data_IF_405977828740
#
_entry.id   IF_405977828740
#
_cell.length_a   1.000
_cell.length_b   1.000
_cell.length_c   1.000
_cell.angle_alpha   90.00
_cell.angle_beta   90.00
_cell.angle_gamma   90.00
#
_symmetry.space_group_name_H-M   'P 1'
#
loop_
_entity.id
_entity.type
_entity.pdbx_description
1 polymer ?
#
# COMPACT_ATOMS: atom_id res chain seq x y z
N UNK A 1 38.53 10.55 17.57
CA UNK A 1 37.31 10.00 17.95
C UNK A 1 37.03 8.93 17.69
N UNK A 2 36.75 7.66 18.23
CA UNK A 2 36.16 6.70 18.46
C UNK A 2 34.52 6.45 17.48
N UNK A 3 34.15 6.47 16.97
CA UNK A 3 32.94 6.31 16.40
C UNK A 3 32.58 4.97 16.77
N UNK A 4 31.65 4.71 17.82
CA UNK A 4 30.74 3.57 18.23
C UNK A 4 29.73 3.21 17.32
N UNK A 5 29.63 2.31 16.49
CA UNK A 5 28.53 1.92 15.19
C UNK A 5 27.50 1.56 16.13
N UNK A 6 26.18 2.16 16.33
CA UNK A 6 24.92 1.75 16.78
C UNK A 6 24.23 1.19 15.86
N UNK A 7 24.51 -0.20 15.02
CA UNK A 7 23.64 -0.64 14.09
C UNK A 7 22.24 -0.70 14.88
N UNK A 8 21.20 0.01 14.53
CA UNK A 8 19.79 0.38 14.21
C UNK A 8 19.30 -0.65 13.55
N UNK A 9 19.33 -2.03 13.88
CA UNK A 9 18.58 -2.97 12.66
C UNK A 9 16.83 -2.94 13.11
N UNK A 10 16.49 -1.84 11.76
CA UNK A 10 14.95 -1.97 11.51
C UNK A 10 14.54 -3.06 11.03
N UNK A 11 13.76 -3.69 11.56
CA UNK A 11 12.95 -5.17 11.02
C UNK A 11 11.16 -4.35 10.44
N UNK A 12 11.25 -5.23 9.11
CA UNK A 12 9.96 -4.93 8.71
C UNK A 12 8.87 -5.70 9.33
N UNK A 13 7.87 -5.89 9.68
CA UNK A 13 6.94 -6.27 10.22
C UNK A 13 5.54 -6.73 8.99
N UNK A 14 5.48 -8.06 9.05
CA UNK A 14 3.84 -8.21 8.57
C UNK A 14 2.67 -9.22 9.70
N UNK A 15 1.95 -8.83 9.97
CA UNK A 15 0.80 -9.85 10.57
C UNK A 15 0.02 -10.27 9.88
N UNK A 16 -0.64 -11.37 10.46
CA UNK A 16 -1.92 -12.23 10.18
C UNK A 16 -2.56 -12.91 11.13
N UNK A 17 -4.09 -12.53 11.07
CA UNK A 17 -5.17 -13.06 12.50
C UNK A 17 -5.63 -14.51 11.59
N UNK A 18 -4.70 -15.10 12.26
CA UNK A 18 -5.81 -16.68 11.89
C UNK A 18 -6.13 -17.55 10.52
N UNK A 19 -6.54 -18.55 11.17
CA UNK A 19 -6.30 -20.03 10.27
C UNK A 19 -5.20 -20.51 9.22
N UNK A 20 -4.91 -21.88 9.24
CA UNK A 20 -3.94 -22.16 8.38
C UNK A 20 -4.66 -22.55 7.19
N UNK A 21 -5.45 -21.92 6.73
CA UNK A 21 -6.55 -22.06 5.52
C UNK A 21 -7.36 -21.23 5.28
N UNK A 22 -7.08 -20.00 5.67
CA UNK A 22 -7.55 -18.86 5.15
C UNK A 22 -7.10 -17.55 5.45
N UNK A 23 -5.76 -17.33 4.97
CA UNK A 23 -5.12 -15.60 4.52
C UNK A 23 -6.66 -14.88 4.23
N UNK A 24 -7.00 -13.83 5.34
CA UNK A 24 -8.03 -13.02 5.02
C UNK A 24 -7.73 -12.05 6.54
N UNK A 25 -7.51 -11.33 6.29
CA UNK A 25 -7.94 -9.86 6.99
C UNK A 25 -6.35 -9.91 8.47
N UNK A 26 -5.61 -8.98 8.03
CA UNK A 26 -5.35 -7.77 7.21
C UNK A 26 -4.44 -7.14 6.27
N UNK A 27 -4.84 -6.03 5.91
CA UNK A 27 -3.57 -6.29 4.41
C UNK A 27 -3.45 -7.06 3.11
N UNK A 28 -3.92 -6.51 2.42
CA UNK A 28 -3.86 -7.27 0.99
C UNK A 28 -3.23 -7.76 0.61
N UNK A 29 -2.20 -8.77 0.73
CA UNK A 29 -1.18 -9.56 0.12
C UNK A 29 -1.96 -9.97 -1.27
N UNK A 30 -1.36 -9.15 -2.33
CA UNK A 30 -1.63 -9.98 -3.47
C UNK A 30 -2.34 -11.12 -4.36
N UNK A 31 -3.35 -10.35 -4.80
CA UNK A 31 -4.07 -11.84 -5.63
C UNK A 31 -4.65 -12.79 -4.92
N UNK A 32 -5.03 -13.47 -4.07
CA UNK A 32 -6.09 -14.50 -3.48
C UNK A 32 -7.68 -14.03 -3.69
N UNK A 33 -7.84 -12.98 -3.74
CA UNK A 33 -9.25 -12.77 -3.90
C UNK A 33 -9.80 -12.53 -4.82
N UNK A 34 -9.67 -12.17 -6.10
CA UNK A 34 -10.80 -12.08 -7.33
C UNK A 34 -10.07 -13.14 -8.12
N UNK A 35 -10.77 -14.14 -8.44
CA UNK A 35 -10.32 -15.67 -9.29
C UNK A 35 -10.38 -15.11 -10.94
N UNK A 36 -11.23 -14.64 -11.14
CA UNK A 36 -12.02 -14.06 -12.67
C UNK A 36 -11.09 -13.11 -13.37
N UNK A 37 -10.48 -13.55 -14.11
CA UNK A 37 -10.26 -12.17 -15.29
C UNK A 37 -10.82 -11.09 -15.48
N UNK A 38 -12.16 -11.09 -15.32
CA UNK A 38 -13.35 -10.47 -15.31
C UNK A 38 -13.03 -9.77 -13.84
N UNK A 39 -13.07 -9.68 -12.58
CA UNK A 39 -13.26 -9.09 -11.68
C UNK A 39 -11.83 -8.23 -11.67
N UNK A 40 -10.79 -9.28 -12.21
CA UNK A 40 -9.39 -8.41 -12.08
C UNK A 40 -9.33 -7.05 -12.65
N UNK A 41 -9.52 -7.26 -14.15
CA UNK A 41 -9.93 -6.33 -14.92
C UNK A 41 -10.93 -4.88 -14.14
N UNK A 42 -11.60 -5.13 -13.78
CA UNK A 42 -12.50 -4.04 -12.94
C UNK A 42 -11.67 -3.48 -11.87
N UNK A 43 -10.88 -4.08 -11.05
CA UNK A 43 -10.54 -3.74 -10.17
C UNK A 43 -9.21 -2.98 -10.49
N UNK A 44 -8.46 -3.68 -11.60
CA UNK A 44 -7.40 -2.69 -12.15
C UNK A 44 -7.30 -1.52 -12.81
N UNK A 45 -8.69 -1.13 -13.57
CA UNK A 45 -9.26 0.22 -13.66
C UNK A 45 -9.55 0.49 -12.87
N UNK A 46 -10.10 0.42 -11.58
CA UNK A 46 -10.65 1.09 -10.23
C UNK A 46 -9.19 1.98 -9.77
N UNK A 47 -8.08 0.93 -9.58
CA UNK A 47 -7.07 1.18 -9.34
C UNK A 47 -6.47 2.61 -9.99
N UNK A 48 -6.15 2.20 -11.65
CA UNK A 48 -6.22 3.13 -12.81
C UNK A 48 -6.33 4.08 -12.47
N UNK A 49 -8.16 4.64 -12.29
CA UNK A 49 -8.67 5.63 -12.56
C UNK A 49 -8.21 6.75 -10.98
N UNK A 50 -8.03 5.56 -9.96
CA UNK A 50 -7.35 6.03 -8.57
C UNK A 50 -6.12 6.86 -8.83
N UNK A 51 -4.92 5.93 -9.34
CA UNK A 51 -3.93 6.70 -9.44
C UNK A 51 -3.87 7.85 -10.25
N UNK A 52 -4.78 7.53 -11.32
CA UNK A 52 -4.38 9.00 -12.20
C UNK A 52 -4.97 10.45 -11.48
N UNK A 53 -5.83 10.24 -10.33
CA UNK A 53 -6.50 11.27 -9.62
C UNK A 53 -5.76 11.64 -8.97
N UNK A 54 -4.91 10.77 -8.16
CA UNK A 54 -3.75 10.99 -6.99
C UNK A 54 -2.86 11.53 -7.53
N UNK A 55 -2.39 11.59 -9.26
CA UNK A 55 -1.26 12.19 -9.95
C UNK A 55 -1.94 14.25 -10.24
N UNK A 56 -3.22 13.89 -10.36
CA UNK A 56 -3.79 15.38 -10.61
C UNK A 56 -3.99 15.91 -9.43
N UNK A 57 -3.65 14.96 -8.36
CA UNK A 57 -3.99 16.35 -6.61
C UNK A 57 -2.78 17.56 -6.66
N UNK A 58 -3.61 18.44 -6.64
CA UNK A 58 -2.61 19.84 -6.49
C UNK A 58 -1.08 19.56 -5.60
N UNK A 59 -1.14 19.03 -4.35
CA UNK A 59 0.06 18.97 -3.20
C UNK A 59 1.06 17.79 -4.39
N UNK A 60 0.62 16.63 -4.75
CA UNK A 60 0.93 15.63 -5.46
C UNK A 60 1.76 16.00 -6.51
N UNK A 61 1.14 16.86 -7.61
CA UNK A 61 1.86 17.07 -8.71
C UNK A 61 2.79 18.01 -8.11
N UNK A 62 2.69 19.07 -7.29
CA UNK A 62 3.65 20.17 -6.63
C UNK A 62 4.87 19.14 -6.14
N UNK A 63 5.11 18.03 -5.54
CA UNK A 63 5.95 17.42 -4.90
C UNK A 63 6.99 16.51 -5.96
N UNK A 64 6.19 16.23 -7.02
CA UNK A 64 6.75 15.33 -8.32
C UNK A 64 7.27 16.41 -8.95
N UNK A 65 7.12 17.83 -8.92
CA UNK A 65 8.11 18.85 -9.90
C UNK A 65 8.92 19.21 -9.25
N UNK A 66 9.56 19.21 -8.10
CA UNK A 66 10.35 19.26 -6.55
C UNK A 66 11.51 18.65 -7.23
N UNK A 67 12.57 19.43 -6.82
CA UNK A 67 13.55 18.96 -7.28
C UNK A 67 15.08 18.96 -5.49
N UNK A 68 14.97 17.18 -5.61
CA UNK A 68 16.21 17.16 -4.42
C UNK A 68 17.40 16.36 -4.84
N UNK A 69 18.69 17.10 -4.79
CA UNK A 69 19.94 16.73 -4.82
C UNK A 69 20.10 15.99 -6.50
N UNK A 70 19.62 16.90 -7.75
CA UNK A 70 19.23 16.58 -8.74
C UNK A 70 18.04 15.52 -9.19
N UNK A 71 17.62 14.83 -8.31
CA UNK A 71 16.47 13.98 -8.53
C UNK A 71 14.91 14.81 -7.86
N UNK A 72 14.11 14.02 -8.52
CA UNK A 72 12.95 14.28 -7.79
C UNK A 72 12.17 13.21 -6.87
N UNK A 73 11.23 13.62 -5.87
CA UNK A 73 11.23 12.69 -5.02
C UNK A 73 10.36 11.48 -6.00
N UNK A 74 10.59 10.30 -5.38
CA UNK A 74 10.12 9.30 -5.76
C UNK A 74 8.19 9.18 -5.10
N UNK A 75 7.36 9.16 -6.08
CA UNK A 75 6.13 9.16 -5.58
C UNK A 75 5.56 7.86 -6.03
N UNK A 76 5.04 6.35 -5.15
CA UNK A 76 4.59 5.22 -5.42
C UNK A 76 3.28 5.52 -5.56
N UNK A 77 2.64 5.68 -6.80
CA UNK A 77 1.22 5.82 -6.82
C UNK A 77 0.20 4.49 -6.39
N UNK A 78 0.99 3.39 -6.67
CA UNK A 78 0.58 1.93 -6.57
C UNK A 78 0.26 1.70 -4.71
N UNK A 79 1.35 2.11 -4.48
CA UNK A 79 1.43 2.32 -2.78
C UNK A 79 0.21 3.10 -1.87
N UNK A 80 0.11 4.22 -2.44
CA UNK A 80 -0.90 4.87 -2.36
C UNK A 80 -1.94 4.46 -1.99
N UNK A 81 -2.70 3.85 -3.68
CA UNK A 81 -3.66 2.90 -3.85
C UNK A 81 -3.64 2.03 -2.94
N UNK A 82 -2.96 1.06 -2.76
CA UNK A 82 -2.72 0.21 -1.84
C UNK A 82 -3.41 1.09 -0.30
N UNK A 83 -2.56 1.70 0.14
CA UNK A 83 -2.60 2.82 0.93
C UNK A 83 -4.16 2.83 1.41
N UNK A 84 -4.76 3.55 -0.16
CA UNK A 84 -6.21 3.77 0.52
C UNK A 84 -7.61 2.29 0.17
N UNK A 85 -6.92 1.44 0.08
CA UNK A 85 -7.70 0.01 0.47
C UNK A 85 -8.42 -0.77 -1.26
N UNK A 86 -6.88 -0.09 -2.31
CA UNK A 86 -6.94 -1.05 -3.78
C UNK A 86 -6.26 -2.30 -4.03
N UNK A 87 -7.10 -3.28 -4.28
CA UNK A 87 -5.92 -4.36 -4.16
C UNK A 87 -4.15 -4.41 -5.63
N UNK A 88 -3.49 -4.13 -4.94
CA UNK A 88 -2.38 -4.40 -6.04
C UNK A 88 -1.73 -5.63 -5.82
N UNK A 89 -0.98 -6.11 -6.62
CA UNK A 89 0.52 -7.08 -6.22
C UNK A 89 1.84 -6.62 -5.21
N UNK A 90 1.52 -5.67 -4.36
CA UNK A 90 1.88 -6.01 -3.52
C UNK A 90 1.60 -6.03 -1.97
N UNK A 91 2.50 -6.31 -1.44
CA UNK A 91 2.34 -6.79 0.03
C UNK A 91 2.33 -5.63 1.06
N UNK A 92 1.56 -5.08 1.92
CA UNK A 92 2.00 -3.96 3.15
C UNK A 92 3.14 -4.58 4.09
N UNK A 93 3.72 -4.50 4.35
CA UNK A 93 4.62 -4.17 5.43
C UNK A 93 4.99 -2.54 6.27
N UNK A 94 5.57 -2.99 7.54
CA UNK A 94 5.72 -1.86 8.71
C UNK A 94 6.97 -1.93 8.70
N UNK A 95 7.85 -0.61 9.18
CA UNK A 95 9.02 -0.73 10.03
C UNK A 95 9.11 -0.46 11.20
N UNK A 96 7.49 -0.44 11.88
CA UNK A 96 7.61 0.05 13.06
C UNK A 96 6.62 -0.87 13.77
N UNK A 97 7.27 -1.47 14.60
CA UNK A 97 6.71 -2.85 15.72
C UNK A 97 5.14 -2.18 16.67
N UNK A 98 5.13 -1.36 16.99
CA UNK A 98 4.18 -1.38 17.34
C UNK A 98 2.98 -1.36 16.28
N UNK A 99 3.10 -0.33 14.82
CA UNK A 99 1.83 -0.26 13.85
C UNK A 99 1.72 -1.97 13.43
N UNK A 100 2.74 -2.74 13.27
CA UNK A 100 3.04 -4.36 13.07
C UNK A 100 1.51 -4.96 14.45
N UNK A 101 1.81 -4.52 15.82
CA UNK A 101 1.61 -5.01 16.55
C UNK A 101 0.02 -5.21 16.81
N UNK A 102 -0.64 -3.52 16.41
CA UNK A 102 -2.24 -3.25 15.66
C UNK A 102 -2.65 -4.12 14.98
N UNK A 103 -2.06 -4.16 14.15
CA UNK A 103 -2.61 -5.15 12.55
C UNK A 103 -2.26 -6.56 13.12
N UNK A 104 -1.40 -6.67 14.07
CA UNK A 104 -1.55 -8.34 14.46
C UNK A 104 -2.71 -8.70 15.73
N UNK A 105 -3.02 -7.25 16.10
CA UNK A 105 -3.90 -7.34 17.33
C UNK A 105 -5.30 -6.93 17.40
N UNK A 106 -5.71 -6.23 15.91
CA UNK A 106 -6.85 -5.73 15.84
C UNK A 106 -7.52 -6.60 14.49
N UNK A 107 -8.55 -6.75 14.68
CA UNK A 107 -9.59 -6.62 13.36
C UNK A 107 -10.64 -5.69 12.78
N UNK A 108 -10.58 -5.76 11.27
CA UNK A 108 -11.51 -4.68 10.48
C UNK A 108 -12.95 -5.58 10.71
N UNK A 109 -13.89 -4.22 11.00
CA UNK A 109 -14.83 -5.06 10.85
C UNK A 109 -15.49 -3.77 9.32
N UNK A 110 -16.26 -4.50 8.31
CA UNK A 110 -16.64 -3.78 7.72
C UNK A 110 -17.75 -3.31 7.10
N UNK A 111 -18.75 -3.75 8.80
CA UNK A 111 -20.24 -2.88 8.44
C UNK A 111 -19.66 -1.89 9.20
N UNK A 112 -19.22 -1.75 10.11
CA UNK A 112 -18.91 -0.62 10.92
C UNK A 112 -17.60 0.46 10.59
N UNK A 113 -17.02 0.08 9.37
CA UNK A 113 -16.29 0.42 8.92
C UNK A 113 -15.07 1.12 9.31
N UNK A 114 -14.43 -0.15 10.91
CA UNK A 114 -13.36 0.42 12.20
C UNK A 114 -12.60 -0.95 12.76
N UNK A 115 -11.75 -0.89 13.30
CA UNK A 115 -10.85 -1.94 13.88
C UNK A 115 -11.59 -1.69 15.74
N UNK A 116 -11.44 -3.46 15.63
CA UNK A 116 -12.09 -3.74 17.21
C UNK A 116 -10.77 -4.84 17.81
N UNK A 117 -10.56 -4.38 18.80
CA UNK A 117 -9.13 -5.66 19.51
C UNK A 117 -9.73 -7.10 19.64
N UNK A 118 -9.10 -7.60 19.36
CA UNK A 118 -8.73 -9.12 19.07
C UNK A 118 -8.49 -9.27 20.71
N UNK A 119 -9.88 -10.65 20.92
CA UNK A 119 -10.00 -11.52 21.87
C UNK A 119 -9.07 -12.29 22.40
N UNK A 120 -9.07 -12.67 23.47
CA UNK A 120 -8.21 -14.52 23.71
C UNK A 120 -8.54 -15.16 22.08
N UNK A 121 -7.92 -15.88 21.81
CA UNK A 121 -7.49 -16.76 20.56
C UNK A 121 -7.39 -18.46 21.25
N UNK A 122 -7.30 -19.58 20.79
CA UNK A 122 -6.88 -20.63 20.78
C UNK A 122 -6.09 -20.80 19.77
N UNK A 123 -5.83 -19.59 18.75
CA UNK A 123 -4.58 -19.78 17.90
C UNK A 123 -3.69 -18.99 18.30
N UNK A 124 -2.15 -18.98 18.00
CA UNK A 124 -1.14 -17.85 18.07
C UNK A 124 -1.69 -17.06 17.26
N UNK A 125 -1.53 -15.85 17.02
CA UNK A 125 -1.17 -14.51 16.69
C UNK A 125 0.21 -14.87 15.71
N UNK A 126 0.83 -14.33 14.82
CA UNK A 126 2.12 -14.10 13.51
C UNK A 126 2.50 -12.67 13.69
N UNK A 127 3.60 -12.45 13.74
CA UNK A 127 4.09 -11.44 13.19
C UNK A 127 5.22 -11.91 12.62
N UNK A 128 5.86 -11.31 11.06
CA UNK A 128 6.64 -12.07 10.30
C UNK A 128 7.79 -10.72 10.60
N UNK A 129 9.26 -11.33 10.45
CA UNK A 129 10.55 -10.03 10.52
C UNK A 129 10.91 -10.55 9.39
N UNK A 130 11.41 -9.44 8.04
CA UNK A 130 12.04 -9.32 7.06
C UNK A 130 13.81 -9.06 7.65
N UNK A 131 14.82 -9.97 7.05
CA UNK A 131 15.88 -9.46 7.34
C UNK A 131 16.29 -7.93 6.58
N UNK A 132 17.29 -7.36 7.06
CA UNK A 132 17.52 -6.11 6.20
C UNK A 132 18.02 -5.88 4.87
N UNK A 133 18.84 -7.36 4.46
CA UNK A 133 19.53 -7.51 3.46
C UNK A 133 18.42 -7.15 2.41
N UNK A 134 16.69 -7.75 2.38
CA UNK A 134 16.08 -7.29 1.55
C UNK A 134 15.79 -5.97 0.83
N UNK A 135 16.83 -5.08 1.31
CA UNK A 135 16.39 -3.26 1.19
C UNK A 135 17.77 -2.56 1.33
N UNK A 136 18.59 -3.46 1.64
CA UNK A 136 20.20 -2.76 1.78
C UNK A 136 21.14 -3.09 0.74
N UNK A 137 20.58 -4.54 0.32
CA UNK A 137 22.25 -5.32 -1.34
C UNK A 137 20.78 -5.45 -2.10
N UNK A 138 21.57 -5.32 -3.34
CA UNK A 138 21.28 -6.29 -4.79
C UNK A 138 20.62 -7.38 -4.55
N UNK A 139 19.47 -7.67 -5.06
CA UNK A 139 19.19 -9.64 -4.90
C UNK A 139 19.57 -9.86 -6.39
N UNK A 140 19.98 -10.77 -6.67
CA UNK A 140 19.71 -11.48 -8.39
C UNK A 140 19.25 -12.52 -8.56
N UNK A 141 18.20 -12.91 -7.38
CA UNK A 141 17.18 -13.87 -7.30
C UNK A 141 15.73 -13.17 -7.92
N UNK A 142 15.71 -12.36 -7.60
CA UNK A 142 14.49 -11.02 -8.02
C UNK A 142 13.47 -11.72 -7.53
N UNK A 143 13.46 -13.15 -6.38
CA UNK A 143 12.62 -13.03 -5.84
C UNK A 143 11.77 -12.68 -4.86
N UNK A 144 12.08 -11.41 -4.41
CA UNK A 144 10.88 -10.40 -4.19
C UNK A 144 11.59 -8.91 -4.09
N UNK A 145 10.63 -7.69 -4.92
CA UNK A 145 11.60 -6.52 -4.57
C UNK A 145 10.26 -6.32 -3.11
N UNK A 146 12.05 -5.13 -2.84
CA UNK A 146 11.37 -4.88 -1.42
C UNK A 146 11.08 -3.11 -2.10
N UNK A 147 10.13 -2.09 -2.00
CA UNK A 147 9.60 -0.79 -2.08
C UNK A 147 9.52 -0.23 -0.73
N UNK A 148 9.93 1.00 -0.43
CA UNK A 148 9.96 2.19 0.52
C UNK A 148 8.82 3.16 -0.09
N UNK A 149 7.27 2.64 1.01
CA UNK A 149 6.47 3.23 0.60
C UNK A 149 6.16 4.74 1.50
N UNK A 150 6.45 4.67 2.73
CA UNK A 150 6.78 6.02 4.21
C UNK A 150 6.58 6.69 3.88
N UNK A 151 6.86 8.08 3.63
CA UNK A 151 6.41 9.07 3.71
C UNK A 151 6.17 9.20 1.67
N UNK A 152 4.70 10.10 1.73
CA UNK A 152 4.51 10.31 0.22
C UNK A 152 3.41 11.18 0.14
N UNK A 153 3.16 12.32 -0.61
CA UNK A 153 2.52 13.41 -0.49
C UNK A 153 1.57 13.40 0.18
N UNK A 154 0.73 11.90 0.55
CA UNK A 154 -0.33 11.47 1.32
C UNK A 154 -0.21 11.14 2.25
N UNK A 155 -0.73 11.64 3.86
CA UNK A 155 -0.35 11.37 4.91
C UNK A 155 -0.61 9.68 5.21
N UNK A 156 -1.39 9.16 4.77
CA UNK A 156 -1.19 7.64 5.43
C UNK A 156 -0.29 6.74 5.48
N UNK A 157 0.41 6.69 4.38
CA UNK A 157 1.66 5.88 3.95
C UNK A 157 2.30 6.21 5.27
N UNK A 158 2.65 7.44 5.49
CA UNK A 158 3.94 7.87 6.68
C UNK A 158 3.52 7.31 7.85
N UNK A 159 2.23 7.72 8.49
CA UNK A 159 1.48 7.42 9.66
C UNK A 159 1.87 5.87 9.79
N UNK A 160 1.27 4.79 8.83
CA UNK A 160 1.41 3.51 9.07
C UNK A 160 3.01 2.98 8.46
N UNK A 161 3.91 3.79 8.64
CA UNK A 161 5.28 3.93 8.25
C UNK A 161 5.61 2.45 7.28
N UNK A 162 5.18 2.25 6.01
CA UNK A 162 4.74 1.47 5.60
C UNK A 162 6.24 1.38 4.42
N UNK A 163 5.98 -0.01 3.78
CA UNK A 163 7.03 -0.81 3.13
C UNK A 163 6.09 -1.70 2.46
N UNK A 164 6.74 -2.17 1.30
CA UNK A 164 5.86 -3.19 0.22
C UNK A 164 6.94 -3.92 -0.45
N UNK A 165 6.65 -5.40 -0.34
CA UNK A 165 7.07 -6.44 -1.17
C UNK A 165 5.99 -6.62 -2.35
N UNK A 166 6.58 -6.14 -3.47
CA UNK A 166 6.10 -7.35 -4.21
C UNK A 166 6.66 -8.44 -4.69
N UNK A 167 5.99 -9.58 -4.81
CA UNK A 167 5.92 -10.83 -4.72
C UNK A 167 5.76 -11.17 -6.22
N UNK A 168 6.45 -12.55 -7.05
CA UNK A 168 6.25 -13.30 -7.86
C UNK A 168 4.62 -14.16 -7.75
N UNK A 169 4.12 -14.05 -8.54
CA UNK A 169 2.79 -15.05 -8.77
C UNK A 169 3.93 -16.82 -8.33
N UNK A 170 2.85 -16.75 -7.71
CA UNK A 170 3.82 -18.79 -6.70
C UNK A 170 4.69 -18.50 -5.57
N UNK A 171 4.91 -17.36 -5.23
CA UNK A 171 5.81 -17.06 -4.42
C UNK A 171 5.10 -16.82 -3.20
N UNK A 172 5.62 -17.25 -1.53
CA UNK A 172 4.94 -17.31 -0.49
C UNK A 172 5.91 -16.28 0.51
N UNK A 173 5.76 -15.15 1.02
CA UNK A 173 6.22 -14.32 1.58
C UNK A 173 7.32 -14.87 2.63
N UNK A 174 6.19 -15.99 3.08
CA UNK A 174 6.56 -16.58 4.59
C UNK A 174 8.07 -17.73 4.55
N UNK A 175 7.89 -17.64 2.96
CA UNK A 175 8.98 -18.58 2.88
C UNK A 175 10.32 -18.31 2.10
N UNK A 176 10.51 -17.33 2.25
CA UNK A 176 11.54 -16.23 1.55
C UNK A 176 13.40 -16.06 2.43
N UNK A 177 13.57 -16.68 2.05
CA UNK A 177 15.39 -16.59 2.74
C UNK A 177 15.34 -15.21 3.22
N UNK A 178 15.77 -15.25 4.70
CA UNK A 178 15.91 -14.59 5.38
C UNK A 178 14.36 -13.34 5.98
N UNK A 179 13.22 -14.44 5.81
CA UNK A 179 11.97 -14.30 6.70
C UNK A 179 11.64 -14.81 7.41
N UNK A 180 11.35 -14.11 8.92
CA UNK A 180 11.18 -14.96 9.95
C UNK A 180 9.56 -14.97 10.54
N UNK A 181 9.63 -15.86 11.67
CA UNK A 181 8.21 -15.60 12.69
C UNK A 181 8.35 -15.72 14.07
N UNK A 182 7.34 -14.70 14.90
CA UNK A 182 6.91 -14.56 15.92
C UNK A 182 5.86 -15.20 16.12
N UNK A 183 5.52 -15.97 17.00
CA UNK A 183 4.24 -16.69 17.09
C UNK A 183 4.44 -15.98 18.99
N UNK A 184 3.01 -15.20 18.84
CA UNK A 184 2.11 -15.20 20.10
C UNK A 184 0.97 -15.09 20.40
N UNK A 185 0.35 -15.32 21.76
CA UNK A 185 -0.42 -15.49 22.35
C UNK A 185 -0.97 -14.28 22.14
N UNK A 186 -2.50 -14.58 22.12
CA UNK A 186 -3.57 -13.42 21.84
C UNK A 186 -3.91 -12.83 23.88
N UNK A 187 -3.62 -11.68 23.77
CA UNK A 187 -4.51 -11.27 25.40
C UNK A 187 -5.24 -10.18 25.34
N UNK A 188 -6.24 -10.41 25.73
CA UNK A 188 -7.13 -9.61 25.78
C UNK A 188 -7.20 -7.88 26.35
N UNK A 189 -6.20 -7.93 27.19
CA UNK A 189 -5.95 -6.70 27.69
C UNK A 189 -4.84 -6.07 27.00
N UNK A 190 -3.79 -6.56 26.48
CA UNK A 190 -2.84 -5.93 25.74
C UNK A 190 -3.32 -5.75 24.30
N UNK A 191 -4.48 -5.90 23.83
CA UNK A 191 -4.65 -6.03 22.52
C UNK A 191 -5.97 -4.80 22.80
N UNK A 192 -6.17 -4.39 23.47
CA UNK A 192 -7.13 -3.31 24.00
C UNK A 192 -6.29 -2.14 24.37
N UNK A 193 -5.16 -2.30 24.89
CA UNK A 193 -4.48 -1.52 25.05
C UNK A 193 -3.34 -0.72 23.73
N UNK A 194 -3.02 -1.78 22.99
CA UNK A 194 -2.68 -1.46 21.56
C UNK A 194 -3.63 -0.26 20.76
N UNK A 195 -4.43 -1.42 20.71
CA UNK A 195 -5.54 -0.63 19.68
C UNK A 195 -6.14 1.21 20.38
N UNK A 196 -6.14 0.94 21.97
CA UNK A 196 -6.65 2.31 22.20
C UNK A 196 -5.23 3.66 21.99
N UNK A 197 -3.71 2.90 21.86
CA UNK A 197 -2.72 3.45 21.55
C UNK A 197 -2.88 3.83 20.08
N UNK A 198 -3.66 3.31 19.15
CA UNK A 198 -3.82 4.08 18.11
C UNK A 198 -5.18 5.11 17.99
N UNK A 199 -5.18 5.34 18.87
CA UNK A 199 -6.82 6.03 18.60
C UNK A 199 -7.87 4.96 18.13
N UNK A 200 -8.11 3.64 17.88
CA UNK A 200 -8.90 2.88 17.62
C UNK A 200 -8.53 3.02 16.38
N UNK A 201 -7.56 3.01 15.69
CA UNK A 201 -6.82 2.73 14.00
C UNK A 201 -7.15 4.28 13.77
N UNK A 202 -7.32 5.60 13.91
CA UNK A 202 -7.71 6.37 13.61
C UNK A 202 -6.44 7.60 13.29
N UNK A 203 -5.39 7.22 14.39
CA UNK A 203 -3.73 7.52 14.14
C UNK A 203 -3.24 7.07 12.81
N UNK A 204 -3.54 5.98 12.33
CA UNK A 204 -3.28 4.80 11.07
C UNK A 204 -3.79 5.15 10.28
N UNK A 205 -5.11 6.11 10.31
CA UNK A 205 -5.96 5.92 8.95
C UNK A 205 -6.55 7.65 9.14
N UNK A 206 -5.78 8.60 8.51
CA UNK A 206 -5.67 9.82 8.21
C UNK A 206 -7.28 9.82 7.93
N UNK A 207 -8.06 11.39 8.34
CA UNK A 207 -8.94 11.05 7.63
C UNK A 207 -8.84 12.58 6.55
N UNK A 208 -8.54 12.36 5.69
CA UNK A 208 -8.18 13.04 4.40
C UNK A 208 -9.17 12.74 3.05
N UNK A 209 -9.12 14.01 2.18
CA UNK A 209 -10.06 14.08 1.03
C UNK A 209 -9.79 13.03 -0.06
N UNK A 210 -8.79 11.91 0.02
CA UNK A 210 -8.23 10.76 -0.62
C UNK A 210 -9.23 9.43 -0.12
N UNK A 211 -9.46 9.63 0.40
CA UNK A 211 -10.43 8.46 1.31
C UNK A 211 -11.71 9.03 0.53
N UNK A 212 -12.83 10.20 0.57
CA UNK A 212 -13.64 10.15 0.09
C UNK A 212 -13.25 9.97 -1.90
N UNK A 213 -12.22 9.94 -2.13
CA UNK A 213 -12.07 9.87 -3.40
C UNK A 213 -11.67 8.53 -3.80
N UNK A 214 -11.33 7.73 -2.85
CA UNK A 214 -10.94 6.53 -3.32
C UNK A 214 -12.42 5.65 -2.80
N UNK A 215 -13.24 5.59 -1.75
CA UNK A 215 -14.66 5.71 -1.53
C UNK A 215 -15.24 5.53 -2.94
N UNK A 216 -15.61 6.37 -3.85
CA UNK A 216 -16.11 6.80 -5.34
C UNK A 216 -15.43 6.08 -6.36
N UNK A 217 -13.75 5.68 -6.27
CA UNK A 217 -13.38 5.34 -7.23
C UNK A 217 -13.77 3.72 -7.13
N UNK A 218 -13.99 3.17 -6.09
CA UNK A 218 -14.12 1.52 -5.62
C UNK A 218 -15.56 1.38 -6.00
N UNK A 219 -16.54 1.92 -6.44
CA UNK A 219 -17.36 1.76 -6.84
C UNK A 219 -17.76 1.86 -8.94
N UNK A 220 -16.58 2.55 -9.34
CA UNK A 220 -16.46 2.93 -10.83
C UNK A 220 -16.57 1.99 -11.76
N UNK A 221 -17.50 2.24 -12.87
CA UNK A 221 -18.07 1.55 -13.87
C UNK A 221 -17.42 2.07 -15.18
N UNK A 222 -17.03 3.42 -14.97
CA UNK A 222 -16.86 4.12 -16.40
C UNK A 222 -15.32 4.76 -16.28
N UNK A 223 -15.13 4.46 -17.20
CA UNK A 223 -13.17 4.92 -17.66
C UNK A 223 -13.03 5.34 -19.25
N UNK A 224 -11.69 5.95 -18.98
CA UNK A 224 -11.41 6.33 -20.44
C UNK A 224 -10.61 5.33 -21.19
N UNK A 225 -10.31 5.38 -22.56
CA UNK A 225 -9.97 4.36 -22.95
C UNK A 225 -8.32 3.95 -22.91
N UNK A 226 -8.08 5.00 -21.97
CA UNK A 226 -6.46 4.91 -21.73
C UNK A 226 -6.36 4.07 -20.42
N UNK A 227 -7.43 3.93 -19.97
CA UNK A 227 -7.22 3.59 -18.37
C UNK A 227 -7.50 2.04 -18.90
N UNK A 228 -8.69 1.93 -19.43
CA UNK A 228 -8.64 0.50 -19.92
C UNK A 228 -7.65 -0.24 -20.64
N UNK A 229 -6.53 0.76 -21.60
CA UNK A 229 -6.37 -0.06 -22.27
C UNK A 229 -4.86 -0.43 -21.20
N UNK A 230 -4.70 0.31 -20.52
CA UNK A 230 -3.29 0.30 -19.01
C UNK A 230 -3.85 -1.40 -18.47
N UNK A 231 -5.45 -0.76 -17.89
CA UNK A 231 -5.63 -2.54 -17.14
C UNK A 231 -5.68 -3.25 -17.89
N UNK A 232 -5.92 -3.40 -19.30
CA UNK A 232 -5.49 -4.79 -20.16
C UNK A 232 -3.82 -4.73 -19.91
N UNK A 233 -2.82 -4.10 -20.16
CA UNK A 233 -1.67 -4.70 -20.06
C UNK A 233 -1.15 -4.81 -18.84
N UNK A 234 -1.62 -4.19 -17.54
CA UNK A 234 -1.62 -5.24 -16.39
C UNK A 234 -2.12 -6.17 -15.81
N UNK A 235 -3.69 -6.02 -16.95
CA UNK A 235 -4.12 -7.78 -16.49
C UNK A 235 -3.26 -9.23 -17.04
N UNK A 236 -2.81 -8.85 -18.15
CA UNK A 236 -1.38 -9.69 -19.02
C UNK A 236 -0.87 -9.82 -18.44
N UNK A 237 0.13 -8.80 -17.87
CA UNK A 237 1.27 -8.91 -17.12
C UNK A 237 1.13 -9.60 -15.63
N UNK A 238 0.50 -9.49 -15.05
CA UNK A 238 -0.38 -9.81 -14.03
C UNK A 238 -0.73 -11.35 -14.33
N UNK A 239 -1.47 -12.25 -14.96
CA UNK A 239 -2.01 -13.66 -15.54
C UNK A 239 -0.66 -14.58 -16.32
N UNK A 240 0.08 -13.41 -16.47
CA UNK A 240 1.61 -13.95 -17.20
C UNK A 240 1.13 -14.47 -18.59
N UNK A 241 0.04 -13.90 -19.60
CA UNK A 241 -0.65 -14.47 -20.64
C UNK A 241 -1.20 -13.14 -21.07
N UNK A 242 -1.35 -13.08 -22.89
CA UNK A 242 -1.64 -12.17 -23.50
C UNK A 242 -3.71 -12.82 -23.55
N UNK A 243 -4.09 -11.75 -24.29
CA UNK A 243 -5.80 -12.02 -23.97
C UNK A 243 -6.25 -11.45 -25.98
N UNK A 244 -6.62 -12.68 -26.64
CA UNK A 244 -7.28 -12.11 -28.39
C UNK A 244 -8.24 -11.10 -27.79
N UNK A 245 -8.20 -10.43 -29.44
CA UNK A 245 -9.03 -9.86 -29.23
C UNK A 245 -10.97 -9.81 -29.29
N UNK A 246 -10.92 -11.14 -29.35
CA UNK A 246 -12.37 -11.69 -28.96
C UNK A 246 -12.66 -11.61 -27.51
N UNK A 247 -11.33 -12.64 -26.54
CA UNK A 247 -11.41 -12.55 -25.70
C UNK A 247 -11.83 -11.02 -24.58
N UNK A 248 -10.69 -9.73 -24.99
CA UNK A 248 -11.08 -8.78 -24.63
C UNK A 248 -12.21 -8.35 -24.88
N UNK A 249 -13.08 -8.04 -25.76
CA UNK A 249 -14.58 -7.43 -26.37
C UNK A 249 -15.27 -8.59 -25.32
N UNK A 250 -15.31 -9.82 -25.04
CA UNK A 250 -15.67 -10.81 -24.34
C UNK A 250 -16.14 -9.93 -22.74
N UNK A 251 -14.96 -10.21 -22.54
CA UNK A 251 -14.43 -9.58 -20.97
C UNK A 251 -14.93 -8.29 -20.73
N UNK A 252 -14.64 -7.55 -21.52
CA UNK A 252 -15.12 -6.05 -21.36
C UNK A 252 -16.44 -5.91 -21.50
N UNK A 253 -17.38 -6.18 -22.30
CA UNK A 253 -19.25 -6.48 -22.53
C UNK A 253 -19.78 -7.14 -20.95
N UNK A 254 -18.75 -8.20 -20.55
CA UNK A 254 -19.15 -9.06 -19.77
C UNK A 254 -18.79 -8.31 -18.14
N UNK A 255 -18.50 -7.36 -17.99
CA UNK A 255 -17.71 -6.41 -16.88
C UNK A 255 -18.64 -5.60 -16.73
N UNK A 256 -19.28 -5.04 -17.19
CA UNK A 256 -20.29 -3.88 -17.51
C UNK A 256 -19.65 -2.40 -17.40
N UNK A 257 -18.13 -2.39 -17.36
CA UNK A 257 -17.61 -1.37 -18.11
C UNK A 257 -17.87 -0.85 -19.19
N UNK A 258 -18.01 0.57 -19.17
CA UNK A 258 -18.41 1.92 -20.08
C UNK A 258 -17.21 2.50 -20.08
N UNK A 259 -17.23 3.10 -21.48
CA UNK A 259 -15.95 4.17 -22.10
C UNK A 259 -16.67 5.54 -22.01
N UNK A 260 -15.73 6.40 -21.29
CA UNK A 260 -16.01 7.87 -21.24
C UNK A 260 -15.06 8.72 -21.73
N UNK A 261 -15.21 10.11 -22.39
CA UNK A 261 -14.32 10.68 -23.19
C UNK A 261 -12.96 11.25 -21.33
N UNK A 262 -13.55 11.52 -20.74
CA UNK A 262 -12.86 12.11 -19.59
C UNK A 262 -12.47 11.38 -18.45
N UNK A 263 -11.34 11.34 -17.41
CA UNK A 263 -10.96 10.92 -15.88
C UNK A 263 -12.39 10.89 -15.22
N UNK A 264 -13.19 9.86 -14.88
CA UNK A 264 -14.42 9.79 -14.03
C UNK A 264 -14.06 10.63 -12.52
N UNK A 265 -12.89 10.58 -12.16
CA UNK A 265 -12.28 11.37 -10.62
C UNK A 265 -11.94 12.91 -10.93
N UNK A 266 -12.43 13.65 -10.14
CA UNK A 266 -11.77 14.59 -9.85
C UNK A 266 -11.83 15.15 -8.55
N UNK A 267 -10.88 16.48 -8.22
CA UNK A 267 -10.41 17.11 -6.64
C UNK A 267 -11.46 17.94 -6.97
N UNK A 268 -12.05 18.65 -7.88
CA UNK A 268 -12.45 19.90 -7.82
C UNK A 268 -14.11 20.20 -6.79
N UNK A 269 -14.22 18.84 -6.21
CA UNK A 269 -15.45 18.75 -5.05
C UNK A 269 -14.67 19.16 -3.71
N UNK A 270 -13.29 19.72 -3.69
CA UNK A 270 -12.66 19.39 -2.76
C UNK A 270 -11.82 20.45 -2.60
N UNK A 271 -11.91 21.40 -1.76
CA UNK A 271 -11.19 22.55 -1.14
C UNK A 271 -9.73 22.58 -0.85
N UNK A 272 -9.23 22.23 -1.46
CA UNK A 272 -7.64 21.76 -1.88
C UNK A 272 -6.35 23.34 -1.59
N UNK A 273 -5.92 23.06 -1.07
CA UNK A 273 -4.36 24.35 -1.34
C UNK A 273 -4.15 23.54 -2.39
N UNK A 274 -3.21 25.27 -3.13
CA UNK A 274 -2.97 24.96 -3.94
C UNK A 274 -2.58 26.07 -4.37
N UNK A 275 -2.05 27.27 -3.49
CA UNK A 275 -1.03 28.01 -3.26
C UNK A 275 0.18 27.94 -3.33
N UNK A 276 1.02 27.88 -4.37
CA UNK A 276 2.24 27.44 -4.27
C UNK A 276 3.32 27.39 -3.18
N UNK A 277 3.59 28.44 -2.49
CA UNK A 277 4.33 29.21 -1.53
C UNK A 277 3.43 28.40 -0.38
N UNK A 278 2.29 28.34 0.05
CA UNK A 278 1.79 27.23 1.08
C UNK A 278 2.32 25.92 0.55
N UNK A 279 2.06 25.45 -0.37
CA UNK A 279 2.11 23.91 -0.77
C UNK A 279 3.95 23.72 -0.36
N UNK A 280 4.83 24.54 -0.89
CA UNK A 280 6.40 24.40 -0.27
C UNK A 280 6.38 24.78 1.16
N UNK A 281 6.27 25.41 2.06
CA UNK A 281 5.86 25.46 3.60
C UNK A 281 5.42 24.08 3.68
N UNK A 282 4.31 23.58 3.59
CA UNK A 282 4.24 21.96 3.78
C UNK A 282 5.07 21.50 3.39
N UNK A 283 5.58 21.06 2.36
CA UNK A 283 6.77 20.22 2.27
C UNK A 283 7.91 20.51 3.29
N UNK A 284 8.62 21.49 2.76
CA UNK A 284 9.35 21.89 3.84
C UNK A 284 9.51 21.61 5.32
N UNK A 285 8.02 21.55 5.73
CA UNK A 285 8.00 21.03 7.18
C UNK A 285 7.57 19.83 7.49
N UNK A 286 7.16 19.06 6.35
CA UNK A 286 7.56 17.34 6.29
C UNK A 286 8.70 16.77 6.53
N UNK A 287 9.40 17.63 5.38
CA UNK A 287 10.74 16.71 5.12
C UNK A 287 12.04 17.45 6.59
N UNK A 288 11.27 18.47 7.10
CA UNK A 288 12.30 19.09 8.35
C UNK A 288 12.12 17.51 9.38
N UNK A 289 10.72 16.54 9.06
CA UNK A 289 10.66 15.66 10.32
C UNK A 289 11.18 14.27 9.65
N UNK A 290 11.53 14.43 8.43
CA UNK A 290 11.95 13.13 7.65
C UNK A 290 13.63 13.03 7.51
N UNK A 291 13.68 11.82 8.74
CA UNK A 291 15.54 11.85 8.89
C UNK A 291 15.76 10.35 7.93
N UNK A 292 16.72 11.10 6.79
CA UNK A 292 17.06 10.38 5.80
C UNK A 292 18.58 9.54 6.35
N UNK A 293 18.92 8.51 5.98
CA UNK A 293 20.32 7.89 6.22
C UNK A 293 20.97 8.01 4.35
N UNK A 294 22.38 9.03 4.32
CA UNK A 294 22.79 8.96 2.87
C UNK A 294 23.35 7.10 3.46
N UNK A 295 23.07 6.56 2.62
CA UNK A 295 24.15 5.26 2.05
C UNK A 295 25.26 5.64 1.04
N UNK A 296 26.53 5.97 1.65
CA UNK A 296 27.51 6.26 0.89
C UNK A 296 27.33 4.70 0.24
N UNK A 297 27.64 4.87 -1.28
CA UNK A 297 27.77 3.40 -2.27
C UNK A 297 29.62 3.96 -2.98
N UNK A 298 30.48 3.32 -2.43
CA UNK A 298 31.79 3.71 -2.75
C UNK A 298 31.74 3.13 -4.02
N UNK A 299 32.05 4.36 -5.31
CA UNK A 299 32.19 3.92 -6.64
C UNK A 299 32.97 2.82 -6.96
#
# INVERSE_FOLDING_TARGET
MRFSLILVLSYLLLSIVDKPKSITTVFQASGALTKTSKKKLIKLCQNIAFEDAIGAHPYVRFCAEQNFNGHPPHISFQGLAQHYGFQTDMLDVTSNFDVAAFFATSKWDKKEKRYYPVGESSFPGIIYYAEPAFYILPREDQSATFEFVGWQPLKRPAQQRAGAFRLPSGHCFSRLPGVRKAYFRHNRAASERIWQYFDGGAALFPNDEAVALSEEAQDLVYFTSSQIERAWTNLEAWERRSFSDKQKKYLFRSSGLKLIAKPPLSWDKFNLESCPDKLRMRLNSELNNVRFRQVYRPA
#
